data_IF_885286369140
#
_entry.id   IF_885286369140
#
_cell.length_a   1.000
_cell.length_b   1.000
_cell.length_c   1.000
_cell.angle_alpha   90.00
_cell.angle_beta   90.00
_cell.angle_gamma   90.00
#
_symmetry.space_group_name_H-M   'P 1'
#
loop_
_entity.id
_entity.type
_entity.pdbx_description
1 polymer ?
#
# COMPACT_ATOMS: atom_id res chain seq x y z
N UNK A 1 -25.67 14.03 -16.43
CA UNK A 1 -25.74 12.70 -16.46
C UNK A 1 -25.70 11.64 -18.19
N UNK A 2 -25.17 10.77 -17.78
CA UNK A 2 -25.16 9.74 -18.95
C UNK A 2 -23.32 10.29 -19.89
N UNK A 3 -22.39 10.34 -19.33
CA UNK A 3 -21.30 10.07 -20.02
C UNK A 3 -20.12 8.89 -19.85
N UNK A 4 -20.72 8.36 -18.35
CA UNK A 4 -19.71 6.80 -18.05
C UNK A 4 -20.76 5.76 -18.44
N UNK A 5 -21.83 6.20 -18.80
CA UNK A 5 -22.48 4.75 -19.54
C UNK A 5 -22.06 4.44 -21.05
N UNK A 6 -21.42 5.32 -21.84
CA UNK A 6 -21.24 5.12 -23.33
C UNK A 6 -19.95 4.31 -23.62
N UNK A 7 -19.14 4.46 -22.72
CA UNK A 7 -17.64 3.56 -22.39
C UNK A 7 -18.49 2.20 -22.22
N UNK A 8 -19.22 1.61 -21.68
CA UNK A 8 -19.75 0.52 -21.15
C UNK A 8 -20.38 -0.53 -22.00
N UNK A 9 -21.12 0.00 -23.37
CA UNK A 9 -21.70 -0.59 -24.34
C UNK A 9 -20.82 -1.34 -25.87
N UNK A 10 -19.51 -1.22 -25.60
CA UNK A 10 -18.72 -1.64 -26.61
C UNK A 10 -19.28 -2.98 -25.48
N UNK A 11 -19.65 -4.23 -26.61
CA UNK A 11 -19.27 -5.73 -26.30
C UNK A 11 -17.84 -5.71 -26.47
N UNK A 12 -17.09 -5.36 -25.59
CA UNK A 12 -15.77 -6.34 -25.26
C UNK A 12 -15.70 -8.01 -25.09
N UNK A 13 -16.69 -8.72 -25.43
CA UNK A 13 -16.72 -9.95 -25.54
C UNK A 13 -16.52 -10.44 -26.80
N UNK A 14 -16.18 -9.76 -28.03
CA UNK A 14 -16.01 -10.24 -29.40
C UNK A 14 -14.55 -9.65 -30.05
N UNK A 15 -13.99 -8.69 -29.39
CA UNK A 15 -12.34 -8.50 -29.87
C UNK A 15 -11.27 -9.72 -29.28
N UNK A 16 -10.36 -10.14 -30.45
CA UNK A 16 -9.25 -11.14 -30.24
C UNK A 16 -8.52 -10.17 -29.06
N UNK A 17 -7.78 -10.52 -28.35
CA UNK A 17 -7.67 -10.28 -26.73
C UNK A 17 -6.47 -9.35 -27.20
N UNK A 18 -5.45 -9.56 -28.81
CA UNK A 18 -3.94 -9.33 -28.91
C UNK A 18 -4.12 -7.85 -29.55
N UNK A 19 -5.48 -7.21 -29.80
CA UNK A 19 -5.50 -5.52 -30.27
C UNK A 19 -5.83 -4.35 -29.24
N UNK A 20 -6.44 -5.35 -27.87
CA UNK A 20 -6.58 -4.36 -26.37
C UNK A 20 -5.48 -3.71 -25.89
N UNK A 21 -4.58 -5.03 -25.63
CA UNK A 21 -3.65 -5.10 -24.72
C UNK A 21 -2.36 -3.68 -25.70
N UNK A 22 -1.94 -3.53 -26.88
CA UNK A 22 -1.65 -2.84 -27.67
C UNK A 22 -1.79 -1.24 -27.68
N UNK A 23 -3.37 -1.17 -27.34
CA UNK A 23 -3.64 0.29 -27.44
C UNK A 23 -3.61 0.76 -26.21
N UNK A 24 -3.64 0.35 -25.29
CA UNK A 24 -3.81 0.94 -23.84
C UNK A 24 -2.65 1.68 -23.23
N UNK A 25 -1.04 1.67 -24.15
CA UNK A 25 -0.19 2.91 -23.79
C UNK A 25 0.43 2.21 -22.83
N UNK A 26 0.46 0.74 -22.44
CA UNK A 26 0.99 0.28 -21.59
C UNK A 26 2.06 -1.02 -21.82
N UNK A 27 2.54 -1.06 -22.90
CA UNK A 27 3.31 -2.21 -24.09
C UNK A 27 4.68 -1.84 -23.46
N UNK A 28 5.12 -0.67 -23.28
CA UNK A 28 6.60 -0.51 -23.42
C UNK A 28 6.70 -0.32 -21.98
N UNK A 29 5.82 -0.48 -21.06
CA UNK A 29 6.45 0.14 -19.38
C UNK A 29 5.96 -1.36 -18.87
N UNK A 30 5.35 -2.38 -19.12
CA UNK A 30 5.21 -3.52 -18.49
C UNK A 30 6.25 -4.67 -18.49
N UNK A 31 7.00 -5.26 -18.10
CA UNK A 31 7.76 -6.45 -18.00
C UNK A 31 7.41 -7.62 -18.07
N UNK A 32 6.25 -8.45 -19.42
CA UNK A 32 5.95 -9.30 -19.50
C UNK A 32 7.18 -10.73 -18.91
N UNK A 33 8.22 -10.42 -18.92
CA UNK A 33 8.76 -11.99 -18.52
C UNK A 33 8.54 -12.63 -17.26
N UNK A 34 7.72 -11.34 -16.13
CA UNK A 34 7.72 -11.73 -14.44
C UNK A 34 6.65 -12.25 -14.34
N UNK A 35 5.27 -12.22 -15.65
CA UNK A 35 4.06 -12.56 -15.10
C UNK A 35 3.98 -14.17 -15.14
N UNK A 36 3.24 -14.60 -13.94
CA UNK A 36 3.24 -16.15 -13.94
C UNK A 36 2.34 -16.61 -15.56
N UNK A 37 1.77 -16.10 -16.14
CA UNK A 37 0.97 -16.66 -16.97
C UNK A 37 1.39 -16.31 -18.44
N UNK A 38 1.51 -16.66 -19.73
CA UNK A 38 0.66 -16.04 -21.08
C UNK A 38 -0.27 -15.23 -21.01
N UNK A 39 0.51 -14.59 -22.06
CA UNK A 39 -1.16 -12.92 -22.16
C UNK A 39 -2.16 -13.73 -23.05
N UNK A 40 -2.42 -14.85 -23.82
CA UNK A 40 -3.51 -16.02 -24.35
C UNK A 40 -3.97 -16.19 -23.09
N UNK A 41 -3.84 -16.33 -21.81
CA UNK A 41 -4.29 -17.18 -20.31
C UNK A 41 -5.97 -16.35 -20.01
N UNK A 42 -5.14 -14.94 -20.43
CA UNK A 42 -6.52 -13.74 -20.14
C UNK A 42 -7.58 -13.53 -20.93
N UNK A 43 -8.60 -13.98 -20.36
CA UNK A 43 -9.82 -13.69 -20.65
C UNK A 43 -10.29 -11.95 -20.68
N UNK A 44 -10.20 -11.42 -20.12
CA UNK A 44 -10.61 -10.59 -19.80
C UNK A 44 -9.14 -9.25 -19.66
N UNK A 45 -9.29 -7.92 -19.83
CA UNK A 45 -8.72 -7.15 -19.41
C UNK A 45 -8.44 -6.95 -17.72
N UNK A 46 -9.47 -7.85 -16.70
CA UNK A 46 -9.40 -7.33 -15.34
C UNK A 46 -8.59 -8.89 -15.04
N UNK A 47 -8.87 -9.48 -15.57
CA UNK A 47 -7.47 -11.17 -14.97
C UNK A 47 -5.91 -10.61 -14.67
N UNK A 48 -5.83 -9.89 -16.68
CA UNK A 48 -4.14 -9.39 -16.48
C UNK A 48 -4.06 -8.47 -15.57
N UNK A 49 -5.12 -7.42 -15.04
CA UNK A 49 -4.58 -5.80 -14.12
C UNK A 49 -4.49 -6.93 -12.53
N UNK A 50 -5.05 -7.92 -12.32
CA UNK A 50 -5.04 -8.58 -11.25
C UNK A 50 -4.31 -9.99 -11.27
N UNK A 51 -3.25 -9.98 -12.71
CA UNK A 51 -1.96 -11.22 -12.87
C UNK A 51 -1.41 -11.68 -11.88
N UNK A 52 -0.91 -12.19 -11.29
CA UNK A 52 0.25 -13.23 -10.91
C UNK A 52 1.48 -12.81 -11.51
N UNK A 53 2.34 -12.92 -10.56
CA UNK A 53 3.84 -12.86 -10.83
C UNK A 53 4.24 -14.15 -10.12
N UNK A 54 5.38 -14.57 -11.35
CA UNK A 54 6.11 -15.33 -11.02
C UNK A 54 6.89 -15.57 -10.10
N UNK A 55 6.44 -16.65 -9.50
CA UNK A 55 7.55 -16.98 -8.25
C UNK A 55 8.86 -16.72 -7.89
N UNK A 56 9.19 -15.77 -7.02
CA UNK A 56 11.03 -14.90 -6.93
C UNK A 56 10.77 -13.65 -7.24
N UNK A 57 9.68 -13.65 -8.13
CA UNK A 57 9.97 -11.88 -8.53
C UNK A 57 9.76 -11.07 -8.17
N UNK A 58 9.60 -11.00 -6.98
CA UNK A 58 9.10 -10.34 -5.89
C UNK A 58 10.02 -10.68 -4.13
N UNK A 59 11.67 -10.92 -4.36
CA UNK A 59 11.74 -11.47 -3.33
C UNK A 59 12.03 -10.17 -2.14
N UNK A 60 11.61 -11.32 -0.89
CA UNK A 60 11.59 -10.54 0.25
C UNK A 60 13.10 -10.10 0.90
N UNK A 61 13.06 -9.07 1.53
CA UNK A 61 13.81 -8.33 2.36
C UNK A 61 14.03 -8.90 3.44
N UNK A 62 15.33 -9.04 4.09
CA UNK A 62 15.76 -10.09 5.01
C UNK A 62 14.18 -10.96 5.93
N UNK A 63 14.05 -12.13 4.97
CA UNK A 63 12.69 -12.61 5.36
C UNK A 63 12.86 -13.26 6.47
N UNK A 64 13.74 -13.53 7.14
CA UNK A 64 13.64 -14.09 8.73
C UNK A 64 13.55 -12.85 9.99
N UNK A 65 13.64 -11.61 9.03
CA UNK A 65 13.82 -10.51 10.45
C UNK A 65 12.32 -10.01 10.26
N UNK A 66 11.12 -10.41 11.18
CA UNK A 66 10.32 -9.28 11.35
C UNK A 66 10.41 -7.96 11.94
N UNK A 67 11.61 -7.87 12.64
CA UNK A 67 12.00 -6.20 12.78
C UNK A 67 11.99 -5.17 11.74
N UNK A 68 11.91 -6.16 10.32
CA UNK A 68 12.34 -5.53 9.16
C UNK A 68 10.86 -5.27 8.29
N UNK A 69 10.31 -4.23 8.49
CA UNK A 69 9.15 -3.99 7.36
C UNK A 69 9.54 -3.97 5.87
N UNK A 70 8.49 -4.23 4.98
CA UNK A 70 8.70 -3.95 3.55
C UNK A 70 7.44 -3.96 2.86
N UNK A 71 7.82 -3.22 1.75
CA UNK A 71 6.67 -1.99 0.55
C UNK A 71 5.59 -3.41 0.57
N UNK A 72 4.73 -2.93 0.77
CA UNK A 72 3.78 -3.77 0.41
C UNK A 72 2.82 -3.81 -1.12
N UNK A 73 3.31 -2.74 -1.81
CA UNK A 73 2.74 -3.04 -3.38
C UNK A 73 3.88 -2.59 -4.50
N UNK A 74 3.95 -2.69 -5.69
CA UNK A 74 4.63 -2.19 -6.48
C UNK A 74 3.67 -1.39 -7.19
N UNK A 75 4.64 0.39 -6.80
CA UNK A 75 4.11 1.57 -6.98
C UNK A 75 4.92 2.75 -6.73
N UNK A 76 4.56 3.78 -6.54
CA UNK A 76 4.87 5.28 -6.80
C UNK A 76 5.16 5.48 -5.02
N UNK A 77 6.02 5.25 -4.17
CA UNK A 77 6.01 5.61 -3.07
C UNK A 77 6.41 7.03 -2.84
N UNK A 78 5.64 7.49 -1.26
CA UNK A 78 6.04 8.60 -0.35
C UNK A 78 5.39 8.26 0.92
N UNK A 79 6.87 8.61 1.91
CA UNK A 79 6.53 8.27 3.42
C UNK A 79 7.14 9.34 4.07
N UNK A 80 6.54 9.53 5.46
CA UNK A 80 6.38 10.93 6.23
C UNK A 80 6.61 10.47 7.49
N UNK A 81 7.48 10.73 8.92
CA UNK A 81 8.00 9.94 9.64
C UNK A 81 6.46 10.61 10.87
N UNK A 82 5.44 11.36 10.30
CA UNK A 82 4.13 11.95 11.12
C UNK A 82 3.55 12.27 10.10
N UNK A 83 2.03 12.61 10.22
CA UNK A 83 0.79 12.70 9.57
C UNK A 83 1.12 14.49 9.84
N UNK A 84 1.68 14.99 10.77
CA UNK A 84 1.49 16.73 10.45
C UNK A 84 2.59 16.85 9.14
N UNK A 85 3.74 15.90 9.43
CA UNK A 85 4.76 16.35 7.72
C UNK A 85 3.67 16.08 7.00
N UNK A 86 3.25 15.00 6.74
CA UNK A 86 2.59 14.73 5.63
C UNK A 86 1.27 15.46 4.75
N UNK A 87 0.95 16.52 5.75
CA UNK A 87 -0.34 17.59 5.49
C UNK A 87 0.85 18.73 5.51
N UNK A 88 2.03 19.49 5.71
CA UNK A 88 3.15 20.65 4.75
C UNK A 88 3.07 19.82 3.66
N UNK A 89 3.93 18.66 3.33
CA UNK A 89 4.67 18.68 2.51
C UNK A 89 3.48 18.41 1.03
N UNK A 90 2.43 17.71 1.73
CA UNK A 90 2.11 16.40 -0.16
C UNK A 90 0.27 16.84 0.07
N UNK A 91 -0.36 16.34 1.21
CA UNK A 91 -1.74 16.36 1.53
C UNK A 91 -2.10 17.77 1.91
N UNK A 92 -2.21 18.42 0.60
CA UNK A 92 -3.16 19.86 0.40
C UNK A 92 -4.60 19.93 0.45
N UNK A 93 -5.23 18.53 0.48
CA UNK A 93 -7.24 18.44 0.53
C UNK A 93 -6.88 19.43 2.08
N UNK A 94 -7.94 20.45 2.11
CA UNK A 94 -8.18 20.48 3.36
C UNK A 94 -9.09 19.07 3.99
N UNK A 95 -8.90 18.89 5.55
CA UNK A 95 -9.70 18.06 6.63
C UNK A 95 -9.03 16.60 6.46
N UNK A 96 -7.89 16.30 5.72
CA UNK A 96 -7.17 15.03 5.94
C UNK A 96 -6.74 14.72 7.45
N UNK A 97 -7.09 13.87 8.29
CA UNK A 97 -6.85 12.94 9.59
C UNK A 97 -6.80 11.63 9.73
N UNK A 98 -6.22 11.64 10.56
CA UNK A 98 -5.92 9.46 10.84
C UNK A 98 -7.44 9.39 10.92
N UNK A 99 -8.49 9.80 12.02
CA UNK A 99 -9.82 9.40 12.23
C UNK A 99 -10.02 9.45 10.67
N UNK A 100 -10.36 10.51 10.17
CA UNK A 100 -10.62 10.44 8.78
C UNK A 100 -10.29 9.42 7.65
N UNK A 101 -9.60 9.10 7.60
CA UNK A 101 -8.88 7.91 7.08
C UNK A 101 -8.79 6.44 7.95
N UNK A 102 -8.95 6.37 9.13
CA UNK A 102 -9.19 5.17 9.59
C UNK A 102 -10.63 4.81 9.57
N UNK A 103 -11.73 5.60 9.79
CA UNK A 103 -13.17 6.18 9.71
C UNK A 103 -13.55 5.80 11.45
N UNK A 104 -14.89 5.51 11.99
CA UNK A 104 -15.33 5.72 13.12
C UNK A 104 -14.83 4.59 13.56
N UNK A 105 -14.87 3.60 13.42
CA UNK A 105 -15.50 2.46 14.24
C UNK A 105 -13.42 1.49 14.45
N UNK A 106 -12.53 2.61 14.09
CA UNK A 106 -11.32 2.14 14.51
C UNK A 106 -11.13 3.21 15.84
N UNK A 107 -10.17 2.72 16.70
CA UNK A 107 -9.89 3.29 17.59
C UNK A 107 -8.44 4.21 17.25
N UNK A 108 -8.71 5.04 16.81
CA UNK A 108 -7.26 5.94 16.02
C UNK A 108 -6.52 6.70 16.91
N UNK A 109 -6.64 6.58 18.21
CA UNK A 109 -5.87 7.16 19.40
C UNK A 109 -4.42 6.44 19.23
N UNK A 110 -4.25 4.87 18.71
CA UNK A 110 -2.74 4.42 18.73
C UNK A 110 -2.12 4.76 17.38
N UNK A 111 -2.87 5.82 16.35
CA UNK A 111 -2.36 6.25 15.03
C UNK A 111 -1.98 7.78 15.35
N UNK A 112 -2.33 8.76 16.30
CA UNK A 112 -2.08 9.73 16.31
C UNK A 112 -0.55 9.85 16.21
N UNK A 113 -0.18 10.61 15.59
CA UNK A 113 1.07 11.23 14.68
C UNK A 113 2.29 10.09 14.77
N UNK A 114 1.24 9.07 14.27
CA UNK A 114 1.80 7.71 13.32
C UNK A 114 2.69 8.40 12.00
N UNK A 115 3.22 6.85 11.46
CA UNK A 115 4.13 7.07 10.60
C UNK A 115 2.89 7.06 9.23
N UNK A 116 3.15 7.69 8.17
CA UNK A 116 2.80 7.49 7.12
C UNK A 116 3.06 7.04 5.69
N UNK A 117 2.72 5.43 5.18
CA UNK A 117 3.16 5.18 3.96
C UNK A 117 2.55 4.93 3.01
N UNK A 118 2.47 6.02 1.78
CA UNK A 118 1.56 6.31 0.66
C UNK A 118 2.13 5.32 -0.15
N UNK A 119 1.23 4.49 -0.68
CA UNK A 119 1.77 3.54 -2.11
C UNK A 119 0.95 4.17 -3.25
N UNK A 120 1.09 4.65 -4.28
CA UNK A 120 0.38 5.24 -5.36
C UNK A 120 0.88 4.04 -6.59
N UNK A 121 -0.29 2.70 -6.87
CA UNK A 121 -0.50 2.46 -7.78
C UNK A 121 -0.63 2.77 -9.25
N UNK A 122 0.06 3.11 -10.08
CA UNK A 122 -0.02 3.40 -11.53
C UNK A 122 -0.81 2.12 -12.43
N UNK A 123 -1.60 2.46 -13.31
CA UNK A 123 -1.94 1.36 -14.28
C UNK A 123 -1.48 0.24 -14.64
N UNK A 124 -0.58 0.65 -14.99
CA UNK A 124 0.75 -0.16 -15.39
C UNK A 124 1.56 -1.47 -14.07
N UNK A 125 1.38 -0.98 -13.20
CA UNK A 125 1.74 -1.56 -11.47
C UNK A 125 1.29 -3.03 -11.83
N UNK A 126 2.12 -3.52 -10.38
CA UNK A 126 1.32 -5.23 -10.10
C UNK A 126 0.19 -4.58 -9.07
N UNK A 127 -1.25 -4.70 -9.24
CA UNK A 127 -2.36 -4.35 -8.46
C UNK A 127 -2.66 -5.67 -7.44
N UNK A 128 -1.94 -6.51 -7.15
CA UNK A 128 -2.10 -7.37 -5.78
C UNK A 128 -1.06 -6.53 -5.01
N UNK A 129 -1.38 -6.40 -3.57
CA UNK A 129 -0.65 -5.88 -2.33
C UNK A 129 -0.91 -7.24 -1.22
N UNK A 130 0.57 -6.79 -0.57
CA UNK A 130 1.14 -7.38 -0.03
C UNK A 130 0.89 -6.97 1.36
N UNK A 131 1.18 -8.19 2.69
CA UNK A 131 1.37 -7.30 4.11
C UNK A 131 2.86 -7.14 4.09
N UNK A 132 2.75 -5.41 4.86
CA UNK A 132 4.31 -5.01 4.88
C UNK A 132 5.01 -5.73 5.77
N UNK A 133 4.19 -6.42 6.99
CA UNK A 133 4.46 -6.93 8.79
C UNK A 133 4.14 -8.10 8.60
N UNK A 134 4.39 -9.06 9.51
CA UNK A 134 3.93 -10.14 10.16
C UNK A 134 3.34 -9.79 11.41
N UNK A 135 2.56 -10.42 11.45
CA UNK A 135 1.21 -10.30 12.51
C UNK A 135 -0.02 -10.71 12.65
N UNK A 136 -0.65 -10.33 13.37
CA UNK A 136 -2.50 -11.03 13.28
C UNK A 136 -3.14 -10.39 12.73
N UNK A 137 -4.21 -10.44 11.90
CA UNK A 137 -5.16 -9.67 11.27
C UNK A 137 -6.30 -9.54 12.26
N UNK A 138 -6.39 -8.67 12.86
CA UNK A 138 -7.52 -7.62 14.43
C UNK A 138 -8.64 -7.66 13.37
N UNK A 139 -8.46 -7.12 12.36
CA UNK A 139 -10.21 -6.80 12.03
C UNK A 139 -10.32 -6.12 10.52
N UNK A 140 -11.02 -6.07 9.61
CA UNK A 140 -11.46 -5.40 8.61
C UNK A 140 -12.48 -4.26 9.16
N UNK A 141 -12.39 -2.82 8.31
CA UNK A 141 -13.66 -2.28 8.24
C UNK A 141 -13.87 -1.31 7.28
N UNK A 142 -15.26 -1.77 6.61
CA UNK A 142 -15.54 -1.17 5.13
C UNK A 142 -16.06 0.31 4.78
N UNK A 143 -15.19 1.15 4.74
CA UNK A 143 -15.69 2.77 4.40
C UNK A 143 -16.02 2.93 3.28
N UNK A 144 -17.35 3.50 3.31
CA UNK A 144 -18.22 3.77 2.05
C UNK A 144 -17.67 5.00 1.80
N UNK A 145 -17.87 5.35 0.60
CA UNK A 145 -17.11 6.79 -0.03
C UNK A 145 -17.13 6.77 -1.36
N UNK A 146 -17.04 7.87 -1.61
CA UNK A 146 -16.99 8.18 -3.52
C UNK A 146 -15.41 7.51 -3.98
N UNK A 147 -15.21 7.65 -5.31
CA UNK A 147 -14.41 7.24 -6.12
C UNK A 147 -13.61 8.20 -7.33
N UNK A 148 -12.93 9.01 -6.69
CA UNK A 148 -12.30 10.41 -6.87
C UNK A 148 -10.90 9.81 -7.80
N UNK A 149 -10.55 10.09 -8.49
CA UNK A 149 -9.16 9.79 -9.01
C UNK A 149 -7.71 9.74 -8.38
N UNK A 150 -6.91 9.18 -7.85
CA UNK A 150 -5.90 9.08 -7.31
C UNK A 150 -5.01 9.78 -7.86
N UNK A 151 -4.74 10.05 -9.13
CA UNK A 151 -3.68 11.09 -9.81
C UNK A 151 -3.00 12.25 -9.16
N UNK A 152 -1.66 11.98 -9.28
CA UNK A 152 -1.39 13.39 -8.46
C UNK A 152 -1.50 14.57 -8.08
N UNK A 153 -2.04 15.35 -9.76
CA UNK A 153 -2.86 16.32 -9.71
C UNK A 153 -4.18 16.43 -8.54
N UNK A 154 -5.00 15.09 -8.80
CA UNK A 154 -6.03 15.14 -7.78
C UNK A 154 -6.01 15.31 -6.26
N UNK A 155 -4.48 14.40 -6.04
CA UNK A 155 -4.18 14.22 -4.64
C UNK A 155 -3.14 15.02 -3.94
N UNK A 156 -3.29 16.03 -4.67
CA UNK A 156 -2.46 17.77 -4.65
C UNK A 156 -3.70 18.75 -4.85
N UNK A 157 -4.80 18.35 -5.07
CA UNK A 157 -5.59 19.77 -5.12
C UNK A 157 -6.18 20.00 -3.68
N UNK A 158 -6.61 21.58 -3.38
CA UNK A 158 -7.05 21.90 -2.05
C UNK A 158 -8.34 21.65 -2.00
N UNK A 159 -9.23 20.91 -3.01
CA UNK A 159 -10.82 21.20 -3.17
C UNK A 159 -11.36 19.28 -2.73
N UNK A 160 -10.14 18.59 -3.14
CA UNK A 160 -10.85 17.46 -2.13
C UNK A 160 -9.82 16.29 -1.86
N UNK A 161 -10.33 15.58 -0.69
CA UNK A 161 -9.68 14.54 -0.17
C UNK A 161 -9.82 13.27 -0.60
N UNK A 162 -9.05 12.80 -1.31
CA UNK A 162 -9.03 11.61 -2.03
C UNK A 162 -9.11 10.20 -1.46
N UNK A 163 -8.36 10.47 -0.09
CA UNK A 163 -7.83 9.33 0.71
C UNK A 163 -8.90 8.94 1.91
N UNK A 164 -9.70 10.49 2.18
CA UNK A 164 -10.38 10.03 3.59
C UNK A 164 -12.07 9.57 2.87
N UNK A 165 -12.07 10.73 1.77
CA UNK A 165 -13.60 10.61 0.70
C UNK A 165 -13.58 9.27 -0.40
N UNK A 166 -13.03 8.27 -0.71
CA UNK A 166 -13.31 7.74 -0.96
C UNK A 166 -13.53 6.53 -0.53
N UNK A 167 -13.86 5.05 -1.09
CA UNK A 167 -14.40 4.12 -0.63
C UNK A 167 -13.15 3.33 -0.73
N UNK A 168 -13.13 2.65 0.58
CA UNK A 168 -12.06 1.80 1.17
C UNK A 168 -12.20 0.79 1.76
N UNK A 169 -11.16 -0.03 2.16
CA UNK A 169 -11.32 -0.87 3.50
C UNK A 169 -10.23 -0.84 4.24
N UNK A 170 -10.48 -0.35 5.71
CA UNK A 170 -8.86 -0.62 6.66
C UNK A 170 -8.91 -1.80 7.31
N UNK A 171 -7.97 -2.56 7.42
CA UNK A 171 -7.40 -3.58 8.28
C UNK A 171 -6.56 -3.09 9.07
N UNK A 172 -6.61 -3.98 10.87
CA UNK A 172 -5.53 -3.84 11.61
C UNK A 172 -5.10 -4.87 11.71
N UNK A 173 -3.44 -4.85 11.86
CA UNK A 173 -2.44 -6.09 12.01
C UNK A 173 -2.16 -5.63 13.90
N UNK A 174 -2.00 -6.59 14.00
CA UNK A 174 -1.33 -6.56 15.39
C UNK A 174 0.60 -7.21 15.06
N UNK A 175 1.25 -6.93 15.87
CA UNK A 175 2.57 -7.24 15.22
C UNK A 175 3.56 -7.09 16.44
N UNK A 176 4.15 -8.18 16.47
CA UNK A 176 5.13 -8.62 17.57
C UNK A 176 6.41 -6.93 17.83
N UNK A 177 6.51 -6.56 16.60
CA UNK A 177 7.36 -5.34 16.25
C UNK A 177 7.36 -4.10 16.08
N UNK A 178 5.80 -3.85 15.50
CA UNK A 178 5.30 -2.28 15.21
C UNK A 178 4.37 -2.12 15.88
N UNK A 179 3.55 -2.82 17.06
CA UNK A 179 2.87 -2.47 17.82
C UNK A 179 1.35 -3.04 16.66
N UNK A 180 0.60 -2.14 16.41
CA UNK A 180 -0.42 -1.99 15.08
C UNK A 180 -0.12 -1.85 14.06
N UNK A 181 -0.20 -1.99 12.95
CA UNK A 181 -0.54 -1.30 11.89
C UNK A 181 -1.80 -1.32 11.17
N UNK A 182 -2.08 -0.26 10.67
CA UNK A 182 -3.09 0.47 9.86
C UNK A 182 -3.14 -0.04 8.44
N UNK A 183 -3.32 -0.70 7.67
CA UNK A 183 -2.95 -0.91 6.18
C UNK A 183 -4.72 -0.50 5.59
N UNK A 184 -4.52 0.62 4.54
CA UNK A 184 -5.68 1.35 4.19
C UNK A 184 -5.74 0.53 2.66
N UNK A 185 -6.38 0.31 1.84
CA UNK A 185 -7.12 -0.27 0.67
C UNK A 185 -8.14 0.80 0.01
N UNK A 186 -7.24 2.24 -0.40
CA UNK A 186 -8.34 2.94 -1.12
C UNK A 186 -8.82 2.51 -3.00
N UNK A 187 -9.88 2.42 -3.11
CA UNK A 187 -10.45 2.61 -4.47
C UNK A 187 -10.29 4.10 -5.14
N UNK A 188 -10.07 3.78 -6.29
CA UNK A 188 -10.11 4.85 -7.17
C UNK A 188 -11.44 5.44 -8.28
N UNK A 189 -11.27 5.97 -8.76
CA UNK A 189 -12.38 5.99 -10.26
C UNK A 189 -12.10 4.49 -11.26
N UNK A 190 -12.93 4.03 -11.60
CA UNK A 190 -13.35 3.19 -12.39
C UNK A 190 -12.67 1.64 -11.51
N UNK A 191 -12.09 1.45 -10.11
CA UNK A 191 -12.07 0.39 -9.51
C UNK A 191 -12.92 -0.50 -9.23
N UNK A 192 -12.99 -1.68 -9.91
CA UNK A 192 -13.68 -2.84 -10.23
C UNK A 192 -14.02 -3.22 -8.59
N UNK A 193 -12.85 -3.31 -7.52
CA UNK A 193 -13.45 -4.38 -5.98
C UNK A 193 -12.32 -3.91 -5.81
N UNK A 194 -12.25 -3.71 -4.19
CA UNK A 194 -11.14 -4.00 -3.74
C UNK A 194 -11.12 -5.48 -2.73
N UNK A 195 -10.32 -6.44 -2.67
CA UNK A 195 -10.61 -8.05 -2.72
C UNK A 195 -9.57 -8.54 -1.69
N UNK A 196 -9.30 -8.29 -0.06
CA UNK A 196 -8.47 -9.50 1.05
C UNK A 196 -8.85 -10.65 0.51
N UNK A 197 -7.58 -11.04 0.63
CA UNK A 197 -7.71 -12.85 0.68
C UNK A 197 -7.86 -13.42 2.18
N UNK A 198 -7.25 -13.11 3.20
CA UNK A 198 -7.28 -12.93 4.33
C UNK A 198 -8.59 -12.67 5.32
N UNK A 199 -8.73 -13.04 6.40
CA UNK A 199 -9.86 -12.82 6.71
C UNK A 199 -9.05 -12.23 8.53
N UNK A 200 -10.45 -11.97 9.48
CA UNK A 200 -10.01 -11.50 10.79
C UNK A 200 -9.60 -13.05 11.61
N UNK A 201 -8.28 -12.86 12.51
CA UNK A 201 -7.69 -14.05 13.25
C UNK A 201 -6.81 -14.71 12.11
N UNK A 202 -6.61 -14.27 11.18
CA UNK A 202 -5.60 -15.07 10.07
C UNK A 202 -4.21 -14.50 10.98
N UNK A 203 -3.34 -15.14 10.87
CA UNK A 203 -1.93 -14.67 10.66
C UNK A 203 -0.74 -14.62 9.46
N UNK A 204 -0.49 -13.38 9.47
CA UNK A 204 0.42 -13.09 7.98
C UNK A 204 1.86 -12.82 8.25
N UNK A 205 2.40 -13.54 7.54
CA UNK A 205 3.91 -13.15 6.66
C UNK A 205 3.94 -11.79 6.24
N UNK A 206 5.34 -10.69 6.43
CA UNK A 206 5.82 -9.52 5.97
C UNK A 206 5.43 -10.20 3.96
N UNK A 207 4.79 -9.93 3.12
CA UNK A 207 5.47 -10.12 2.04
C UNK A 207 4.59 -10.90 1.80
N UNK A 208 3.53 -11.37 2.72
CA UNK A 208 2.29 -12.56 1.93
C UNK A 208 1.60 -11.67 1.19
N UNK A 209 1.12 -11.89 -0.04
CA UNK A 209 -0.37 -11.46 -0.79
C UNK A 209 -1.76 -11.48 0.64
N UNK A 210 -2.20 -10.28 0.40
CA UNK A 210 -2.65 -9.57 1.19
C UNK A 210 -4.22 -9.15 0.37
N UNK A 211 -3.87 -9.11 -0.85
CA UNK A 211 -5.03 -8.56 -1.74
C UNK A 211 -4.91 -8.25 -3.19
N UNK A 212 -5.75 -8.10 -3.36
CA UNK A 212 -5.80 -7.31 -5.03
C UNK A 212 -6.72 -5.64 -5.36
N UNK A 213 -6.72 -4.92 -6.02
CA UNK A 213 -7.27 -4.58 -6.75
C UNK A 213 -8.11 -4.77 -8.07
N UNK A 214 -8.67 -4.90 -7.86
CA UNK A 214 -9.71 -5.34 -9.89
C UNK A 214 -9.78 -3.49 -10.26
N UNK A 215 -9.61 -3.76 -11.86
CA UNK A 215 -9.38 -2.71 -12.74
C UNK A 215 -9.71 -0.91 -12.28
N UNK A 216 -8.45 -0.07 -12.26
CA UNK A 216 -8.92 1.43 -11.79
C UNK A 216 -7.81 1.70 -11.00
N UNK A 217 -7.45 2.85 -10.77
CA UNK A 217 -6.42 3.78 -10.18
C UNK A 217 -6.65 3.14 -8.62
N UNK A 218 -5.46 2.85 -7.79
CA UNK A 218 -5.42 2.64 -6.55
C UNK A 218 -4.54 2.73 -5.88
N UNK A 219 -4.68 2.70 -4.29
CA UNK A 219 -3.92 3.35 -3.26
C UNK A 219 -3.48 2.62 -2.17
N UNK A 220 -2.65 2.22 -1.67
CA UNK A 220 -2.61 1.46 -0.50
C UNK A 220 -1.95 2.65 0.76
N UNK A 221 -2.28 2.50 1.49
CA UNK A 221 -1.80 3.98 3.04
C UNK A 221 -1.37 2.68 4.12
N UNK A 222 -0.19 2.97 4.78
CA UNK A 222 0.29 2.23 5.79
C UNK A 222 0.08 3.23 6.83
N UNK A 223 -0.29 3.04 8.38
CA UNK A 223 -0.24 3.83 9.27
C UNK A 223 0.87 3.21 10.00
N UNK A 224 1.49 3.68 10.76
CA UNK A 224 2.64 2.79 11.41
C UNK A 224 2.02 3.75 13.10
N UNK A 225 2.16 3.27 14.04
CA UNK A 225 2.12 3.76 15.53
C UNK A 225 2.83 5.04 15.55
N UNK A 226 3.07 6.03 16.53
CA UNK A 226 3.64 7.09 16.54
C UNK A 226 5.51 6.25 17.04
N UNK A 227 6.88 6.64 16.30
CA UNK A 227 7.40 6.47 16.86
C UNK A 227 8.05 4.91 17.12
N UNK A 228 7.50 3.88 16.30
CA UNK A 228 7.51 2.48 16.07
C UNK A 228 8.46 2.08 15.14
N UNK A 229 8.63 2.73 13.75
CA UNK A 229 9.28 2.25 12.52
C UNK A 229 10.31 3.61 12.28
N UNK A 230 11.61 3.18 11.91
CA UNK A 230 12.24 3.83 11.57
C UNK A 230 12.51 3.58 9.78
N UNK A 231 11.70 4.45 9.31
CA UNK A 231 11.94 4.49 7.37
C UNK A 231 13.37 4.54 6.81
N UNK A 232 13.76 4.33 6.34
CA UNK A 232 14.87 4.42 5.32
C UNK A 232 15.07 5.62 4.48
N UNK A 233 16.27 6.02 4.90
CA UNK A 233 16.52 7.46 4.75
C UNK A 233 16.44 8.38 3.00
N UNK A 234 16.47 7.01 2.37
CA UNK A 234 16.54 7.80 0.84
C UNK A 234 15.13 7.99 0.77
N UNK A 235 14.29 6.79 1.17
CA UNK A 235 12.49 6.86 0.76
C UNK A 235 12.17 8.69 1.12
N UNK A 236 12.83 9.12 3.13
CA UNK A 236 11.97 9.80 3.57
C UNK A 236 13.14 11.14 2.72
N UNK A 237 14.01 11.33 2.34
CA UNK A 237 14.94 12.21 1.10
C UNK A 237 14.10 12.69 0.34
N UNK A 238 13.99 11.46 -0.69
CA UNK A 238 12.76 11.46 -1.97
C UNK A 238 11.49 12.02 -1.69
N UNK A 239 10.62 11.88 -0.48
CA UNK A 239 9.67 12.54 0.02
C UNK A 239 9.53 13.40 0.48
N UNK A 240 10.28 14.26 0.96
CA UNK A 240 10.75 15.80 1.47
C UNK A 240 11.01 16.77 0.25
N UNK A 241 11.61 16.23 -0.68
CA UNK A 241 11.35 17.21 -2.21
C UNK A 241 10.01 16.67 -2.90
N UNK A 242 9.15 16.30 -1.91
CA UNK A 242 7.83 16.02 -3.09
C UNK A 242 8.03 14.90 -4.38
N UNK A 243 9.33 13.79 -4.28
CA UNK A 243 9.61 12.89 -5.18
C UNK A 243 8.94 11.61 -4.84
N UNK A 244 8.72 11.02 -5.88
CA UNK A 244 7.75 9.56 -5.76
C UNK A 244 8.73 8.65 -5.72
N UNK A 245 8.91 7.95 -4.78
CA UNK A 245 10.57 6.61 -4.81
C UNK A 245 9.12 5.33 -5.76
N UNK A 246 10.45 4.51 -6.65
CA UNK A 246 9.44 3.70 -7.78
C UNK A 246 9.97 2.73 -6.38
N UNK A 247 9.36 2.10 -6.17
CA UNK A 247 9.27 0.42 -5.15
C UNK A 247 8.45 -0.45 -5.77
N UNK A 248 9.14 -1.81 -5.59
CA UNK A 248 8.23 -2.90 -5.86
C UNK A 248 8.30 -3.83 -4.26
N UNK A 249 7.11 -4.46 -4.64
CA UNK A 249 6.41 -5.77 -3.33
C UNK A 249 8.23 -6.44 -2.73
N UNK A 250 8.46 -6.36 -1.82
CA UNK A 250 9.58 -6.97 -0.70
C UNK A 250 10.40 -6.52 -0.37
N UNK A 251 10.85 -5.24 -1.59
CA UNK A 251 12.17 -4.06 -1.05
C UNK A 251 11.89 -3.29 0.61
N UNK A 252 12.72 -3.25 1.30
CA UNK A 252 12.91 -2.74 2.67
C UNK A 252 12.41 -1.25 2.79
N UNK A 253 11.38 -1.32 3.70
CA UNK A 253 10.65 0.01 3.94
C UNK A 253 11.21 0.41 4.72
N UNK A 254 11.68 0.04 5.89
CA UNK A 254 12.00 0.33 7.37
C UNK A 254 12.59 -0.65 8.38
N UNK A 255 13.16 -0.26 9.49
CA UNK A 255 13.02 -1.26 10.81
C UNK A 255 12.60 -0.89 11.62
N UNK A 256 12.22 -1.79 13.04
CA UNK A 256 11.48 -1.45 14.70
C UNK A 256 12.72 -0.48 14.94
N UNK A 257 11.86 0.31 15.56
CA UNK A 257 12.61 0.77 16.19
C UNK A 257 12.36 0.35 18.78
N UNK A 258 11.72 -0.99 18.09
CA UNK A 258 11.69 -1.64 19.54
C UNK A 258 13.40 -2.18 19.92
N UNK A 259 13.73 -2.40 18.59
CA UNK A 259 15.43 -3.29 19.54
C UNK A 259 16.17 -2.21 20.11
N UNK A 260 16.53 -0.60 19.99
CA UNK A 260 17.20 0.83 20.39
C UNK A 260 16.79 0.45 21.78
N UNK A 261 16.37 -0.31 22.71
CA UNK A 261 16.12 0.24 23.78
C UNK A 261 16.23 -1.56 25.23
N UNK A 262 16.84 -2.36 24.35
CA UNK A 262 17.96 -2.94 25.14
C UNK A 262 19.02 -2.76 25.50
N UNK A 263 18.97 -2.35 26.63
CA UNK A 263 20.38 -1.61 27.53
C UNK A 263 21.53 -2.67 26.86
N UNK A 264 22.54 -2.18 26.34
CA UNK A 264 23.50 -2.90 26.77
C UNK A 264 24.00 -3.03 27.82
N UNK A 265 24.60 -4.39 28.60
CA UNK A 265 24.68 -4.53 29.91
C UNK A 265 25.88 -3.48 30.00
N UNK A 266 26.23 -2.88 31.19
CA UNK A 266 26.66 -1.79 31.54
C UNK A 266 28.10 -2.42 31.84
N UNK A 267 28.82 -2.64 31.22
CA UNK A 267 30.41 -3.84 31.38
C UNK A 267 31.30 -3.04 32.71
N UNK A 268 30.91 -2.11 33.30
CA UNK A 268 31.94 -1.59 34.35
C UNK A 268 31.24 -1.91 35.72
N UNK A 269 30.53 -2.66 35.73
CA UNK A 269 30.20 -3.76 36.93
C UNK A 269 30.79 -5.44 37.49
N UNK A 270 31.14 -5.73 36.44
CA UNK A 270 31.84 -7.10 36.07
C UNK A 270 33.50 -6.76 37.00
N UNK A 271 33.32 -6.69 38.46
CA UNK A 271 34.35 -7.01 39.23
C UNK A 271 34.69 -8.23 39.31
N UNK A 272 35.81 -8.92 38.71
CA UNK A 272 35.93 -10.44 39.00
C UNK A 272 36.30 -10.28 40.21
N UNK A 273 35.76 -11.62 41.62
CA UNK A 273 36.20 -12.07 42.26
C UNK A 273 37.08 -12.79 42.20
N UNK A 274 38.49 -12.37 42.65
CA UNK A 274 39.73 -13.35 42.81
C UNK A 274 39.43 -14.95 43.67
#
# INVERSE_FOLDING_TARGET
MEMAGMCLRIRWCTYPTRKIWKSMWMHDQLNLAEVKYPLEHFTTFNQFFVRELKPGARPIACPERDDVAVCGADSRLIAFRSIDESLRFWIKGRKFSVQGLLGKDICSSAFIDGTLVIFRLAPQDYHRFHSPVSGTVEQFVNVPGCLYTVNPIAVNSKYCNVFTENKRVVSIISTAEFGKVAFVAIGATMVGSITFLKKEGDRVKKGDEFGYFSFGGSTVICVFEKDVIEIDEDLLANSARSLETLVSVGMKLGVSKKQADIGLPNLDNCVLQD
#
